data_IF_706470355939
#
_entry.id   IF_706470355939
#
_cell.length_a   1.000
_cell.length_b   1.000
_cell.length_c   1.000
_cell.angle_alpha   90.00
_cell.angle_beta   90.00
_cell.angle_gamma   90.00
#
_symmetry.space_group_name_H-M   'P 1'
#
loop_
_entity.id
_entity.type
_entity.pdbx_description
1 polymer ?
#
# COMPACT_ATOMS: atom_id res chain seq x y z
N UNK A 1 7.28 -13.19 -9.03
CA UNK A 1 8.11 -12.70 -8.18
C UNK A 1 7.86 -10.99 -7.42
N UNK A 2 8.39 -10.51 -6.77
CA UNK A 2 8.21 -9.55 -6.28
C UNK A 2 9.19 -8.23 -7.12
N UNK A 3 9.04 -7.86 -8.08
CA UNK A 3 9.58 -7.01 -8.74
C UNK A 3 9.74 -5.24 -7.99
N UNK A 4 8.66 -5.17 -7.78
CA UNK A 4 8.19 -4.05 -6.63
C UNK A 4 9.42 -3.91 -5.63
N UNK A 5 9.69 -5.09 -5.05
CA UNK A 5 10.62 -5.14 -4.20
C UNK A 5 12.09 -4.41 -4.55
N UNK A 6 12.34 -4.86 -5.58
CA UNK A 6 13.65 -4.30 -6.48
C UNK A 6 13.74 -2.83 -6.93
N UNK A 7 12.66 -1.98 -6.94
CA UNK A 7 12.04 -0.55 -7.34
C UNK A 7 13.28 0.19 -6.59
N UNK A 8 13.78 0.85 -7.40
CA UNK A 8 14.96 1.73 -6.55
C UNK A 8 13.88 3.16 -5.44
N UNK A 9 12.90 3.77 -6.11
CA UNK A 9 12.19 4.20 -5.10
C UNK A 9 12.18 3.34 -3.76
N UNK A 10 12.20 2.21 -3.84
CA UNK A 10 11.98 1.54 -2.38
C UNK A 10 13.35 1.44 -1.43
N UNK A 11 14.42 1.65 -2.29
CA UNK A 11 15.63 1.95 -1.37
C UNK A 11 15.69 2.82 -0.41
N UNK A 12 14.77 3.88 -1.01
CA UNK A 12 15.05 5.51 0.24
C UNK A 12 14.05 5.04 1.09
N UNK A 13 13.14 4.00 1.37
CA UNK A 13 11.74 4.02 2.04
C UNK A 13 12.67 3.16 3.15
N UNK A 14 11.79 3.95 4.41
CA UNK A 14 12.56 3.16 5.76
C UNK A 14 12.38 1.94 6.07
N UNK A 15 13.44 1.55 6.69
CA UNK A 15 13.69 0.03 6.49
C UNK A 15 12.43 -0.74 7.38
N UNK A 16 11.63 -0.11 8.74
CA UNK A 16 10.11 -0.40 9.25
C UNK A 16 9.01 -0.45 8.00
N UNK A 17 9.10 0.50 7.33
CA UNK A 17 8.08 1.01 6.10
C UNK A 17 8.15 -0.36 5.47
N UNK A 18 9.56 -0.44 4.86
CA UNK A 18 9.52 -1.68 4.23
C UNK A 18 9.26 -3.22 4.26
N UNK A 19 9.42 -3.48 5.57
CA UNK A 19 8.84 -4.62 6.46
C UNK A 19 7.12 -4.51 6.04
N UNK A 20 6.93 -3.58 6.85
CA UNK A 20 5.60 -3.54 6.50
C UNK A 20 4.75 -3.58 5.46
N UNK A 21 5.49 -2.64 3.90
CA UNK A 21 5.31 -3.11 3.01
C UNK A 21 5.26 -4.78 2.39
N UNK A 22 6.67 -4.89 2.76
CA UNK A 22 6.63 -6.71 2.39
C UNK A 22 5.65 -7.63 2.98
N UNK A 23 5.36 -7.45 4.42
CA UNK A 23 4.20 -8.26 4.80
C UNK A 23 2.73 -8.11 4.18
N UNK A 24 2.38 -6.79 3.79
CA UNK A 24 0.80 -6.65 3.12
C UNK A 24 1.43 -7.08 1.85
N UNK A 25 2.11 -6.67 1.08
CA UNK A 25 2.35 -7.69 -0.30
C UNK A 25 2.21 -8.82 -0.13
N UNK A 26 2.54 -9.57 0.70
CA UNK A 26 2.64 -11.22 0.89
C UNK A 26 1.57 -11.66 0.97
N UNK A 27 0.39 -10.42 2.20
CA UNK A 27 -0.65 -11.05 2.34
C UNK A 27 -1.72 -10.63 1.18
N UNK A 28 -1.40 -9.71 0.13
CA UNK A 28 -2.09 -9.42 -0.40
C UNK A 28 -1.87 -10.32 -2.10
N UNK A 29 -0.14 -10.83 -2.11
CA UNK A 29 -0.02 -11.71 -3.25
C UNK A 29 -1.15 -12.60 -3.45
N UNK A 30 -2.09 -12.63 -4.43
CA UNK A 30 -2.78 -13.89 -4.65
C UNK A 30 -4.23 -13.24 -4.28
N UNK A 31 -4.14 -11.95 -3.87
CA UNK A 31 -5.65 -11.50 -3.29
C UNK A 31 -6.05 -10.33 -4.59
N UNK A 32 -7.39 -10.27 -4.62
CA UNK A 32 -7.70 -8.95 -5.11
C UNK A 32 -7.75 -7.74 -4.23
N UNK A 33 -8.38 -6.28 -5.37
CA UNK A 33 -8.24 -5.16 -4.76
C UNK A 33 -9.77 -5.24 -3.70
N UNK A 34 -10.05 -5.80 -3.45
CA UNK A 34 -11.38 -5.88 -2.26
C UNK A 34 -11.16 -6.16 -0.93
N UNK A 35 -10.01 -7.37 -0.83
CA UNK A 35 -9.18 -7.87 0.15
C UNK A 35 -7.43 -6.96 0.28
N UNK A 36 -7.64 -5.98 -0.43
CA UNK A 36 -6.50 -5.12 -0.29
C UNK A 36 -6.44 -3.62 0.85
N UNK A 37 -7.83 -3.35 0.83
CA UNK A 37 -8.38 -2.32 1.51
C UNK A 37 -8.24 -2.94 2.91
N UNK A 38 -8.92 -3.87 3.56
CA UNK A 38 -8.13 -4.26 5.37
C UNK A 38 -7.15 -4.42 5.36
N UNK A 39 -6.08 -4.95 4.47
CA UNK A 39 -4.49 -4.58 4.83
C UNK A 39 -4.24 -3.61 4.84
N UNK A 40 -4.21 -2.95 3.70
CA UNK A 40 -3.75 -1.12 3.74
C UNK A 40 -4.28 -0.55 4.75
N UNK A 41 -5.26 -0.70 5.35
CA UNK A 41 -5.25 0.06 7.02
C UNK A 41 -5.04 -0.64 7.79
N UNK A 42 -4.56 -2.03 8.16
CA UNK A 42 -3.84 -2.75 9.28
C UNK A 42 -2.43 -2.34 8.91
N UNK A 43 -2.22 -2.12 8.28
CA UNK A 43 -0.80 -1.72 7.35
C UNK A 43 -0.50 -0.09 7.68
N UNK A 44 -1.20 0.77 7.63
CA UNK A 44 -1.41 2.09 8.01
C UNK A 44 -1.42 2.43 9.31
N UNK A 45 -2.77 1.38 9.99
CA UNK A 45 -2.54 1.53 11.49
C UNK A 45 -0.94 0.96 12.08
N UNK A 46 -0.46 -0.13 11.42
CA UNK A 46 0.60 -0.88 12.30
C UNK A 46 1.95 -0.19 12.33
N UNK A 47 1.81 0.66 11.09
CA UNK A 47 3.06 1.86 10.44
C UNK A 47 2.90 3.57 11.62
N UNK A 48 1.70 3.51 11.84
CA UNK A 48 1.36 4.67 12.60
C UNK A 48 1.49 4.27 14.15
N UNK A 49 1.24 2.97 14.88
CA UNK A 49 1.87 2.15 16.17
C UNK A 49 3.47 2.17 16.00
N UNK A 50 4.02 1.65 15.36
CA UNK A 50 5.67 2.19 15.40
C UNK A 50 6.26 3.43 15.05
N UNK A 51 5.07 4.53 14.75
CA UNK A 51 5.55 6.15 15.18
C UNK A 51 6.46 6.57 13.38
N UNK A 52 5.60 5.51 12.78
CA UNK A 52 6.32 5.79 10.83
C UNK A 52 4.91 5.64 10.48
N UNK A 53 5.20 7.07 9.54
CA UNK A 53 3.76 7.26 8.40
C UNK A 53 4.16 7.21 7.19
N UNK A 54 3.53 6.86 6.60
CA UNK A 54 3.18 6.92 5.41
C UNK A 54 3.37 8.05 4.40
N UNK A 55 4.12 8.61 3.68
CA UNK A 55 3.67 9.83 3.20
C UNK A 55 2.61 9.56 2.23
N UNK A 56 1.80 10.36 1.36
CA UNK A 56 1.05 10.33 0.07
C UNK A 56 2.23 10.16 -1.05
N UNK A 57 3.23 10.18 -1.07
CA UNK A 57 4.07 10.10 -2.10
C UNK A 57 4.48 8.73 -2.08
N UNK A 58 4.68 8.10 -0.83
CA UNK A 58 5.23 6.64 -1.12
C UNK A 58 4.11 5.76 -1.19
N UNK A 59 3.37 5.73 -0.63
CA UNK A 59 2.25 5.42 -1.05
C UNK A 59 1.90 5.18 -2.23
N UNK A 60 1.68 6.35 -3.18
CA UNK A 60 1.36 6.39 -4.33
C UNK A 60 2.39 5.43 -5.31
N UNK A 61 3.71 5.82 -4.89
CA UNK A 61 4.56 4.71 -5.29
C UNK A 61 4.52 3.56 -4.97
N UNK A 62 3.87 2.78 -4.05
CA UNK A 62 3.84 1.67 -3.71
C UNK A 62 2.77 1.06 -4.65
N UNK A 63 1.46 1.75 -4.52
CA UNK A 63 0.54 1.29 -5.23
C UNK A 63 0.69 1.36 -6.80
N UNK A 64 1.22 2.34 -7.19
CA UNK A 64 2.07 2.16 -8.82
C UNK A 64 2.91 0.97 -8.76
N UNK A 65 3.56 0.86 -8.43
CA UNK A 65 4.60 -0.40 -8.96
C UNK A 65 3.54 -2.27 -7.92
N UNK A 66 2.32 -1.62 -7.29
CA UNK A 66 1.84 -3.05 -6.87
C UNK A 66 0.54 -3.31 -8.43
N UNK A 67 0.12 -1.79 -8.73
CA UNK A 67 -0.94 -1.81 -10.18
C UNK A 67 0.03 -2.59 -11.29
N UNK A 68 1.54 -2.34 -11.39
CA UNK A 68 2.55 -3.42 -12.46
C UNK A 68 2.07 -4.35 -12.28
N UNK A 69 2.18 -4.58 -13.60
CA UNK A 69 1.56 -6.24 -13.70
C UNK A 69 0.21 -6.92 -13.42
N UNK A 70 -0.77 -6.04 -12.85
CA UNK A 70 -1.61 -6.28 -12.86
C UNK A 70 -2.93 -6.59 -13.59
N UNK A 71 -3.91 -7.38 -13.79
CA UNK A 71 -4.90 -6.44 -14.90
C UNK A 71 -6.04 -5.27 -14.34
N UNK A 72 -6.74 -5.10 -15.60
CA UNK A 72 -7.29 -3.21 -15.34
C UNK A 72 -7.89 -3.56 -14.51
N UNK A 73 -9.11 -4.39 -14.55
CA UNK A 73 -9.67 -4.51 -13.23
C UNK A 73 -9.09 -4.50 -11.99
N UNK A 74 -8.01 -5.09 -11.80
CA UNK A 74 -7.43 -5.47 -10.32
C UNK A 74 -6.55 -4.20 -9.97
N UNK A 75 -6.26 -3.02 -11.10
CA UNK A 75 -5.35 -1.73 -10.84
C UNK A 75 -6.68 -0.53 -10.51
N UNK A 76 -8.14 -0.66 -11.14
CA UNK A 76 -9.19 0.11 -10.88
C UNK A 76 -9.50 -0.69 -9.11
N UNK A 77 -9.86 -1.59 -9.15
CA UNK A 77 -9.83 -1.80 -7.60
C UNK A 77 -9.21 -1.03 -6.48
N UNK A 78 -7.79 -1.38 -6.52
CA UNK A 78 -6.69 -0.80 -6.10
C UNK A 78 -6.84 0.79 -5.94
N UNK A 79 -6.98 1.50 -7.07
CA UNK A 79 -7.32 2.99 -6.96
C UNK A 79 -8.33 3.91 -6.61
N UNK A 80 -9.56 3.02 -6.80
CA UNK A 80 -11.06 3.25 -5.72
C UNK A 80 -10.69 2.99 -4.11
N UNK A 81 -10.21 2.18 -3.82
CA UNK A 81 -9.27 1.67 -2.37
C UNK A 81 -8.89 3.00 -1.49
N UNK A 82 -7.99 3.39 -2.61
CA UNK A 82 -6.90 4.45 -2.12
C UNK A 82 -7.40 5.82 -2.06
N UNK A 83 -8.25 6.50 -3.01
CA UNK A 83 -9.53 6.94 -2.96
C UNK A 83 -10.25 6.53 -1.40
N UNK A 84 -11.30 5.95 -1.36
CA UNK A 84 -11.52 5.42 -0.21
C UNK A 84 -10.71 5.83 0.89
N UNK A 85 -9.91 5.22 1.39
CA UNK A 85 -8.39 5.71 2.58
C UNK A 85 -8.33 6.96 2.57
N UNK A 86 -7.64 7.37 1.24
CA UNK A 86 -7.46 8.95 1.84
C UNK A 86 -9.01 9.80 2.04
N UNK A 87 -9.71 9.24 1.31
CA UNK A 87 -11.15 10.09 1.22
C UNK A 87 -11.05 10.13 3.12
N UNK A 88 -11.31 8.78 3.75
CA UNK A 88 -11.19 8.54 4.93
C UNK A 88 -10.50 9.45 6.13
N UNK A 89 -9.33 9.16 5.50
CA UNK A 89 -7.73 9.92 6.61
C UNK A 89 -8.39 12.01 6.37
N UNK A 90 -8.95 12.57 5.35
CA UNK A 90 -8.81 13.74 4.74
C UNK A 90 -10.11 14.07 5.35
N UNK A 91 -11.21 13.03 5.46
CA UNK A 91 -12.27 13.62 6.50
C UNK A 91 -12.52 13.66 7.96
N UNK A 92 -11.58 13.43 8.97
CA UNK A 92 -11.49 13.48 9.82
C UNK A 92 -11.99 12.30 10.90
N UNK A 93 -11.53 10.92 10.04
CA UNK A 93 -11.83 9.79 10.49
C UNK A 93 -10.71 9.33 11.93
N UNK A 94 -10.23 9.71 12.63
CA UNK A 94 -9.65 9.09 13.90
C UNK A 94 -9.56 10.53 14.78
#
# INVERSE_FOLDING_TARGET
MNDWINHPAMKNIDPVKLELIKTASKQTQGKSGKSLAPVMMALITSANKKGVRFTPDEMSLIIAVLKEGKPKEEQDQIENMVKMVTTYMKKGGV
#
